data_IF_698250237413
#
_entry.id   IF_698250237413
#
_cell.length_a   1.000
_cell.length_b   1.000
_cell.length_c   1.000
_cell.angle_alpha   90.00
_cell.angle_beta   90.00
_cell.angle_gamma   90.00
#
_symmetry.space_group_name_H-M   'P 1'
#
loop_
_entity.id
_entity.type
_entity.pdbx_description
1 polymer ?
#
# COMPACT_ATOMS: atom_id res chain seq x y z
N UNK A 1 -18.86 -3.55 -16.62
CA UNK A 1 -18.34 -2.71 -16.47
C UNK A 1 -17.02 -3.25 -16.01
N UNK A 2 -15.91 -2.24 -16.31
CA UNK A 2 -14.68 -2.70 -15.99
C UNK A 2 -13.95 -1.40 -15.45
N UNK A 3 -13.04 -1.96 -15.09
CA UNK A 3 -12.33 -1.24 -14.21
C UNK A 3 -10.70 -0.70 -14.21
N UNK A 4 -10.46 0.23 -14.45
CA UNK A 4 -9.21 0.85 -14.60
C UNK A 4 -8.14 1.50 -13.52
N UNK A 5 -7.26 1.15 -13.04
CA UNK A 5 -6.05 1.70 -11.85
C UNK A 5 -4.90 2.06 -12.34
N UNK A 6 -4.70 3.67 -11.86
CA UNK A 6 -3.15 3.42 -12.46
C UNK A 6 -2.58 3.90 -10.78
N UNK A 7 -1.30 3.37 -10.82
CA UNK A 7 -0.65 3.39 -9.15
C UNK A 7 0.98 4.10 -9.60
N UNK A 8 1.21 5.17 -9.00
CA UNK A 8 2.60 5.62 -9.39
C UNK A 8 3.23 5.98 -8.12
N UNK A 9 4.86 5.79 -7.68
CA UNK A 9 5.32 6.32 -6.84
C UNK A 9 6.56 5.49 -6.25
N UNK A 10 7.07 5.94 -5.15
CA UNK A 10 8.59 5.25 -4.64
C UNK A 10 8.64 5.06 -3.07
N UNK A 11 9.04 4.09 -3.26
CA UNK A 11 8.93 3.82 -1.38
C UNK A 11 10.45 4.05 -1.14
N UNK A 12 10.87 4.67 0.26
CA UNK A 12 12.36 4.27 0.70
C UNK A 12 12.26 3.60 2.37
N UNK A 13 13.69 2.55 2.21
CA UNK A 13 13.18 1.49 3.23
C UNK A 13 14.24 1.75 3.81
N UNK A 14 14.22 1.30 5.30
CA UNK A 14 15.08 1.70 6.85
C UNK A 14 16.48 1.67 6.40
N UNK A 15 16.75 0.94 5.20
CA UNK A 15 18.68 0.86 4.79
C UNK A 15 18.77 1.97 3.72
N UNK A 16 18.31 2.34 3.31
CA UNK A 16 17.90 3.68 2.21
C UNK A 16 17.68 2.75 0.42
N UNK A 17 17.26 2.00 0.45
CA UNK A 17 17.22 1.55 -0.72
C UNK A 17 15.61 1.92 -1.45
N UNK A 18 15.85 2.26 -2.47
CA UNK A 18 15.03 2.87 -2.78
C UNK A 18 14.05 2.29 -4.02
N UNK A 19 12.79 1.94 -3.82
CA UNK A 19 11.82 1.60 -5.01
C UNK A 19 11.07 2.47 -6.14
N UNK A 20 10.91 2.50 -7.41
CA UNK A 20 10.20 3.51 -8.05
C UNK A 20 9.16 2.48 -8.95
N UNK A 21 8.38 3.01 -9.17
CA UNK A 21 7.10 2.43 -10.11
C UNK A 21 6.33 3.37 -10.71
N UNK A 22 5.84 2.91 -11.59
CA UNK A 22 4.35 3.78 -12.16
C UNK A 22 3.90 2.24 -13.32
N UNK A 23 2.56 1.72 -12.94
CA UNK A 23 1.96 0.91 -13.14
C UNK A 23 0.08 0.60 -13.45
N UNK A 24 -0.58 0.52 -14.39
CA UNK A 24 -1.63 0.47 -14.80
C UNK A 24 -2.43 -0.65 -14.82
N UNK A 25 -2.97 -1.05 -13.82
CA UNK A 25 -3.90 -2.43 -13.58
C UNK A 25 -5.38 -2.46 -14.25
N UNK A 26 -6.13 -3.11 -14.83
CA UNK A 26 -7.13 -3.50 -15.71
C UNK A 26 -8.00 -4.76 -14.69
N UNK A 27 -8.83 -4.56 -14.54
CA UNK A 27 -10.16 -5.60 -14.05
C UNK A 27 -9.71 -6.46 -12.95
N UNK A 28 -8.57 -5.67 -12.01
CA UNK A 28 -8.03 -5.97 -10.58
C UNK A 28 -6.27 -6.96 -11.01
N UNK A 29 -6.19 -7.04 -12.23
CA UNK A 29 -5.08 -7.57 -13.08
C UNK A 29 -3.67 -6.48 -13.17
N UNK A 30 -2.84 -7.02 -13.18
CA UNK A 30 -1.36 -6.26 -14.06
C UNK A 30 -2.26 -6.12 -15.48
N UNK A 31 -1.79 -4.85 -16.05
CA UNK A 31 -1.76 -4.85 -17.63
C UNK A 31 -0.49 -4.03 -18.35
N UNK A 32 -0.44 -2.74 -17.75
CA UNK A 32 0.90 -2.26 -18.64
C UNK A 32 1.42 -1.68 -17.34
N UNK A 33 3.64 -1.61 -17.20
CA UNK A 33 3.97 -1.42 -16.33
C UNK A 33 5.05 -0.09 -16.99
N UNK A 34 5.57 0.72 -16.45
CA UNK A 34 6.90 1.48 -16.59
C UNK A 34 8.07 0.86 -16.20
N UNK A 35 8.85 0.72 -17.70
CA UNK A 35 10.59 0.39 -17.12
C UNK A 35 11.22 1.46 -17.11
N UNK A 36 11.97 1.90 -15.53
CA UNK A 36 12.66 2.71 -15.57
C UNK A 36 13.88 2.71 -15.75
N UNK A 37 15.04 1.46 -16.49
CA UNK A 37 15.45 1.07 -17.16
C UNK A 37 15.65 1.61 -18.49
N UNK A 38 15.00 1.07 -19.28
CA UNK A 38 14.49 1.61 -20.74
C UNK A 38 13.96 2.68 -21.17
N UNK A 39 13.28 3.58 -19.91
CA UNK A 39 11.95 4.60 -19.89
C UNK A 39 11.25 3.85 -21.25
N UNK A 40 10.46 3.19 -21.02
CA UNK A 40 8.99 2.52 -22.12
C UNK A 40 8.40 1.94 -21.18
N UNK A 41 7.07 1.65 -21.67
CA UNK A 41 6.16 0.97 -20.90
C UNK A 41 6.07 -0.76 -21.51
N UNK A 42 5.59 -1.51 -20.31
CA UNK A 42 5.88 -2.98 -21.14
C UNK A 42 4.29 -3.73 -20.96
N UNK A 43 3.89 -4.55 -21.49
CA UNK A 43 3.13 -5.10 -21.61
C UNK A 43 2.78 -6.41 -20.39
N UNK A 44 1.69 -6.65 -19.23
CA UNK A 44 2.13 -7.42 -18.55
C UNK A 44 1.32 -8.55 -19.62
N UNK A 45 -0.14 -8.46 -20.08
CA UNK A 45 -0.74 -9.75 -21.03
C UNK A 45 -0.81 -8.74 -22.74
N UNK A 46 -0.93 -10.05 -23.35
CA UNK A 46 -1.49 -9.59 -24.59
C UNK A 46 -2.07 -8.39 -25.11
N UNK A 47 -3.35 -8.26 -24.08
CA UNK A 47 -3.98 -6.78 -24.46
C UNK A 47 -3.65 -5.80 -23.84
N UNK A 48 -2.65 -5.96 -23.33
CA UNK A 48 -1.97 -4.29 -22.74
C UNK A 48 -1.25 -3.81 -23.89
N UNK A 49 -0.38 -4.79 -25.09
CA UNK A 49 0.28 -4.22 -25.98
C UNK A 49 -0.53 -3.01 -26.84
N UNK A 50 -1.25 -2.75 -27.04
CA UNK A 50 -2.00 -2.24 -27.62
C UNK A 50 -2.02 -0.74 -27.04
N UNK A 51 -2.11 -0.75 -25.72
CA UNK A 51 -1.68 0.69 -24.56
C UNK A 51 -0.17 0.90 -24.45
N UNK A 52 0.53 -0.04 -24.51
CA UNK A 52 2.21 0.16 -24.53
C UNK A 52 2.49 0.82 -25.72
N UNK A 53 2.27 0.57 -27.24
CA UNK A 53 2.01 1.20 -28.34
C UNK A 53 2.15 2.31 -28.37
N UNK A 54 0.99 3.06 -27.72
CA UNK A 54 0.65 4.37 -27.79
C UNK A 54 0.98 4.99 -26.16
N UNK A 55 1.43 4.73 -25.40
CA UNK A 55 1.80 4.98 -23.99
C UNK A 55 3.37 5.17 -24.61
N UNK A 56 3.72 4.40 -25.53
CA UNK A 56 5.27 4.73 -25.99
C UNK A 56 4.97 5.39 -27.82
N UNK A 57 4.36 5.55 -28.10
CA UNK A 57 4.50 6.25 -29.61
C UNK A 57 4.85 7.62 -29.77
N UNK A 58 5.19 8.69 -28.24
CA UNK A 58 6.02 9.70 -28.35
C UNK A 58 7.16 9.58 -27.37
N UNK A 59 7.29 8.42 -26.70
CA UNK A 59 8.16 8.36 -25.60
C UNK A 59 7.84 9.25 -24.29
N UNK A 60 7.21 10.51 -24.54
CA UNK A 60 7.01 11.58 -24.06
C UNK A 60 6.74 11.36 -22.24
N UNK A 61 5.47 10.31 -22.14
CA UNK A 61 4.31 9.98 -20.83
C UNK A 61 5.56 9.30 -20.22
N UNK A 62 6.40 8.40 -20.43
CA UNK A 62 7.27 7.51 -19.47
C UNK A 62 8.51 8.27 -19.32
N UNK A 63 9.02 9.48 -20.20
CA UNK A 63 10.22 10.50 -19.99
C UNK A 63 9.60 11.36 -18.35
N UNK A 64 8.19 11.76 -18.67
CA UNK A 64 7.93 12.44 -17.44
C UNK A 64 7.46 12.04 -16.19
N UNK A 65 7.28 10.62 -16.15
CA UNK A 65 6.83 9.77 -15.49
C UNK A 65 8.51 9.56 -14.39
N UNK A 66 9.21 9.45 -15.69
CA UNK A 66 11.03 8.90 -15.09
C UNK A 66 11.19 9.97 -14.26
N UNK A 67 11.33 11.36 -14.54
CA UNK A 67 11.42 12.45 -14.60
C UNK A 67 11.40 12.49 -12.82
N UNK A 68 10.16 12.34 -12.95
CA UNK A 68 9.51 12.43 -11.08
C UNK A 68 9.65 11.67 -10.48
N UNK A 69 9.58 10.05 -10.79
CA UNK A 69 10.02 9.26 -9.87
C UNK A 69 11.56 9.34 -9.54
N UNK A 70 12.53 9.56 -10.82
CA UNK A 70 14.15 9.90 -10.33
C UNK A 70 14.66 11.07 -9.41
N UNK A 71 13.89 11.95 -10.19
CA UNK A 71 14.39 13.46 -9.53
C UNK A 71 13.58 13.95 -8.31
N UNK A 72 12.39 14.34 -7.83
CA UNK A 72 11.59 14.32 -7.28
C UNK A 72 10.94 13.35 -6.15
N UNK A 73 10.41 12.46 -6.43
CA UNK A 73 9.71 11.30 -5.90
C UNK A 73 10.06 11.38 -4.22
N UNK A 74 11.63 10.78 -4.20
CA UNK A 74 12.31 10.34 -3.08
C UNK A 74 12.23 11.82 -2.16
N UNK A 75 12.57 12.87 -3.03
CA UNK A 75 12.42 14.24 -2.10
C UNK A 75 11.35 14.64 -1.70
N UNK A 76 10.15 14.29 -2.28
CA UNK A 76 8.79 14.92 -1.49
C UNK A 76 8.53 13.65 -0.49
N UNK A 77 9.41 12.55 -1.06
CA UNK A 77 8.59 11.52 0.38
C UNK A 77 9.18 11.75 2.05
N UNK A 78 10.70 12.40 1.62
CA UNK A 78 11.43 12.91 2.68
C UNK A 78 10.84 14.14 3.45
N UNK A 79 10.41 14.83 2.44
CA UNK A 79 9.53 16.43 2.96
C UNK A 79 8.45 15.72 3.58
N UNK A 80 7.33 15.20 3.06
CA UNK A 80 6.40 14.71 4.20
C UNK A 80 6.60 13.67 5.40
N UNK A 81 7.99 12.92 5.35
CA UNK A 81 8.09 12.27 6.84
C UNK A 81 8.64 13.12 7.71
N UNK A 82 9.39 14.14 7.10
CA UNK A 82 9.73 15.31 8.17
C UNK A 82 8.36 16.23 8.73
N UNK A 83 7.31 16.12 8.39
CA UNK A 83 5.74 16.63 8.67
C UNK A 83 5.49 15.51 9.54
N UNK A 84 5.11 14.78 9.18
CA UNK A 84 4.53 13.26 9.83
C UNK A 84 5.45 13.18 10.86
N UNK A 85 6.82 12.92 11.02
CA UNK A 85 7.51 12.45 12.00
C UNK A 85 6.96 11.73 13.38
N UNK A 86 6.47 13.18 14.23
CA UNK A 86 5.61 12.69 15.38
C UNK A 86 4.69 11.52 15.27
N UNK A 87 3.79 11.69 14.77
CA UNK A 87 2.77 10.39 14.07
C UNK A 87 3.63 8.57 13.74
N UNK A 88 4.11 9.29 12.37
CA UNK A 88 4.66 7.96 11.81
C UNK A 88 5.82 7.48 13.07
N UNK A 89 6.58 8.04 13.68
CA UNK A 89 7.51 7.14 14.46
C UNK A 89 6.71 6.82 15.85
N UNK A 90 5.41 7.41 16.00
CA UNK A 90 4.38 6.66 17.14
C UNK A 90 4.92 5.06 17.23
N UNK A 91 5.10 4.73 18.22
CA UNK A 91 5.04 3.19 18.62
C UNK A 91 4.41 2.89 20.00
N UNK A 92 2.59 2.29 19.31
CA UNK A 92 1.95 2.46 20.19
C UNK A 92 2.08 0.52 20.34
N UNK A 93 2.51 -0.27 21.39
CA UNK A 93 2.64 -1.70 21.50
C UNK A 93 0.76 -1.91 21.90
N UNK A 94 0.74 -3.28 21.14
CA UNK A 94 -0.68 -3.81 20.80
C UNK A 94 -1.03 -3.81 22.65
N UNK A 95 -2.62 -3.44 22.92
CA UNK A 95 -2.94 -4.12 24.35
C UNK A 95 -3.69 -5.48 23.40
N UNK A 96 -3.03 -6.64 23.81
CA UNK A 96 -3.64 -7.75 24.19
C UNK A 96 -4.45 -8.37 24.95
N UNK A 97 -6.04 -8.77 25.03
CA UNK A 97 -6.20 -9.60 25.46
C UNK A 97 -7.19 -10.78 25.23
N UNK A 98 -7.21 -12.21 26.29
CA UNK A 98 -8.00 -13.36 25.50
C UNK A 98 -9.20 -13.42 26.07
N UNK A 99 -10.34 -13.48 25.69
CA UNK A 99 -11.61 -13.74 25.39
C UNK A 99 -11.72 -15.42 25.12
N UNK A 100 -12.43 -15.77 26.19
CA UNK A 100 -12.76 -17.13 25.93
C UNK A 100 -14.60 -16.84 25.61
N UNK A 101 -15.10 -17.54 24.83
CA UNK A 101 -16.54 -18.13 24.91
C UNK A 101 -16.98 -19.09 25.69
N UNK A 102 -18.24 -19.17 26.44
CA UNK A 102 -18.71 -19.76 27.10
C UNK A 102 -19.77 -20.24 26.06
N UNK A 103 -19.34 -21.62 25.17
CA UNK A 103 -20.21 -21.86 24.71
C UNK A 103 -20.09 -23.97 24.46
N UNK A 104 -20.48 -24.70 23.82
CA UNK A 104 -20.61 -25.85 24.09
C UNK A 104 -19.62 -26.63 23.12
N UNK A 105 -18.98 -25.55 22.41
CA UNK A 105 -17.95 -25.78 21.86
C UNK A 105 -17.11 -24.81 22.60
N UNK A 106 -16.30 -25.07 23.26
CA UNK A 106 -15.22 -23.69 23.80
C UNK A 106 -14.31 -22.95 22.72
N UNK A 107 -14.33 -21.32 22.29
CA UNK A 107 -13.59 -21.04 21.67
C UNK A 107 -12.59 -19.88 22.54
N UNK A 108 -11.40 -20.10 22.69
CA UNK A 108 -10.41 -19.24 23.15
C UNK A 108 -9.99 -17.64 21.65
N UNK A 109 -10.64 -16.23 21.74
CA UNK A 109 -9.95 -15.45 21.07
C UNK A 109 -8.51 -14.97 21.70
N UNK A 110 -7.70 -14.49 20.76
CA UNK A 110 -6.64 -13.65 21.22
C UNK A 110 -7.42 -12.45 20.66
N UNK A 111 -7.44 -11.09 21.19
CA UNK A 111 -7.83 -9.71 20.42
C UNK A 111 -6.66 -8.74 21.11
N UNK A 112 -6.85 -8.06 19.64
CA UNK A 112 -5.13 -6.73 20.01
C UNK A 112 -5.57 -6.30 19.18
N UNK A 113 -5.69 -4.89 20.20
CA UNK A 113 -6.03 -3.69 19.40
C UNK A 113 -4.60 -2.20 20.47
N UNK A 114 -5.60 -1.13 19.53
CA UNK A 114 -4.45 0.20 20.04
C UNK A 114 -2.71 0.18 19.59
N UNK A 115 -2.82 -0.74 18.45
CA UNK A 115 -1.29 -1.05 17.99
C UNK A 115 -1.60 0.09 16.28
N UNK A 116 -0.20 0.77 16.61
CA UNK A 116 0.07 1.48 15.48
C UNK A 116 1.39 1.85 15.39
N UNK A 117 2.01 1.49 14.02
CA UNK A 117 2.02 1.11 12.27
C UNK A 117 2.16 0.07 11.70
N UNK A 118 3.25 -0.64 13.09
CA UNK A 118 3.63 -2.18 12.28
C UNK A 118 2.59 -3.30 12.40
N UNK A 119 3.04 -3.66 11.31
CA UNK A 119 2.28 -5.25 11.85
C UNK A 119 2.43 -5.82 12.91
N UNK A 120 1.47 -6.52 13.70
CA UNK A 120 1.45 -7.40 15.09
C UNK A 120 1.58 -8.57 14.24
N UNK A 121 2.15 -9.60 15.42
CA UNK A 121 2.27 -11.24 14.76
C UNK A 121 1.52 -11.87 15.98
N UNK A 122 0.72 -12.53 15.94
CA UNK A 122 -0.21 -13.61 16.85
C UNK A 122 0.27 -14.68 16.68
N UNK A 123 0.56 -15.45 17.92
CA UNK A 123 0.77 -16.96 17.84
C UNK A 123 0.13 -17.61 19.13
N UNK A 124 -0.12 -18.69 19.01
CA UNK A 124 -0.85 -19.39 19.97
C UNK A 124 -0.12 -20.16 20.65
N UNK A 125 0.40 -20.67 21.53
CA UNK A 125 1.15 -21.69 22.35
C UNK A 125 0.37 -22.67 22.81
N UNK A 126 1.00 -23.84 22.70
CA UNK A 126 0.11 -24.74 24.49
C UNK A 126 1.61 -25.51 24.71
N UNK A 127 1.75 -25.83 26.01
CA UNK A 127 3.36 -26.16 26.54
C UNK A 127 4.46 -26.34 25.75
N UNK A 128 4.53 -24.68 25.80
CA UNK A 128 6.20 -24.43 24.98
C UNK A 128 5.64 -24.24 23.26
N UNK A 129 5.02 -25.32 22.97
CA UNK A 129 5.09 -25.46 21.33
C UNK A 129 4.06 -24.22 20.43
N UNK A 130 4.56 -23.77 19.54
CA UNK A 130 3.89 -23.31 18.57
C UNK A 130 2.22 -23.79 18.14
N UNK A 131 1.08 -23.05 18.22
CA UNK A 131 -0.32 -24.04 17.68
C UNK A 131 -0.96 -23.21 16.28
N UNK A 132 -0.74 -24.34 15.24
CA UNK A 132 -1.16 -23.73 14.08
C UNK A 132 -2.53 -24.15 13.65
N UNK A 133 -3.24 -25.30 14.40
CA UNK A 133 -4.06 -25.95 13.59
C UNK A 133 -5.26 -25.39 14.36
N UNK A 134 -6.50 -25.37 13.85
CA UNK A 134 -7.65 -24.62 13.97
C UNK A 134 -7.83 -23.15 14.59
N UNK A 135 -6.27 -22.22 14.29
CA UNK A 135 -6.57 -21.18 14.13
C UNK A 135 -6.91 -19.85 13.36
N UNK A 136 -8.11 -19.15 13.21
CA UNK A 136 -8.41 -18.17 12.61
C UNK A 136 -7.49 -16.76 12.73
N UNK A 137 -7.22 -16.07 12.22
CA UNK A 137 -6.76 -14.72 12.08
C UNK A 137 -8.32 -14.07 11.33
N UNK A 138 -9.00 -13.41 12.01
CA UNK A 138 -9.43 -11.91 11.34
C UNK A 138 -8.88 -10.11 11.63
N UNK A 139 -9.09 -10.11 10.97
CA UNK A 139 -8.69 -8.50 10.89
C UNK A 139 -9.57 -7.59 10.39
N UNK A 140 -9.73 -6.75 11.34
CA UNK A 140 -10.81 -5.63 10.58
C UNK A 140 -9.85 -4.03 10.58
N UNK A 141 -8.76 -4.10 9.67
CA UNK A 141 -8.01 -2.79 9.75
C UNK A 141 -8.53 -1.53 9.10
N UNK A 142 -9.48 -1.01 10.10
CA UNK A 142 -9.80 0.14 10.21
C UNK A 142 -8.45 1.22 10.25
N UNK A 143 -7.95 1.83 9.60
CA UNK A 143 -6.60 2.95 9.74
C UNK A 143 -7.83 3.53 10.10
N UNK A 144 -7.98 4.48 11.53
CA UNK A 144 -8.44 5.37 11.89
C UNK A 144 -7.66 7.22 11.27
N UNK A 145 -8.41 7.55 9.78
CA UNK A 145 -8.83 9.00 9.64
C UNK A 145 -7.74 9.72 8.65
N UNK A 146 -7.62 8.83 7.50
CA UNK A 146 -7.29 9.65 6.14
C UNK A 146 -8.97 10.50 5.74
N UNK A 147 -8.53 11.84 6.34
CA UNK A 147 -9.46 12.66 5.92
C UNK A 147 -7.86 13.38 4.63
N UNK A 148 -8.72 13.65 3.68
CA UNK A 148 -8.12 14.26 2.87
C UNK A 148 -8.65 15.30 2.39
N UNK A 149 -7.90 16.58 2.77
CA UNK A 149 -8.42 17.82 2.78
C UNK A 149 -9.76 18.03 1.41
N UNK A 150 -10.87 17.79 1.49
CA UNK A 150 -11.62 18.51 0.80
C UNK A 150 -11.22 19.66 0.26
N UNK A 151 -10.44 19.92 -0.84
CA UNK A 151 -10.35 21.53 -1.71
C UNK A 151 -11.63 21.83 -2.36
N UNK A 152 -12.10 22.26 -1.46
CA UNK A 152 -13.48 22.62 -2.07
C UNK A 152 -13.16 23.68 -3.03
N UNK A 153 -13.06 23.72 -4.72
CA UNK A 153 -12.60 24.90 -5.69
C UNK A 153 -14.30 25.07 -5.98
N UNK A 154 -14.04 26.59 -5.19
CA UNK A 154 -15.06 27.18 -6.23
C UNK A 154 -14.92 27.36 -7.44
N UNK A 155 -16.63 27.12 -8.59
CA UNK A 155 -16.67 27.49 -9.73
C UNK A 155 -16.58 28.79 -9.50
N UNK A 156 -16.18 29.90 -10.56
CA UNK A 156 -16.47 30.82 -10.98
C UNK A 156 -17.51 31.05 -11.96
N UNK A 157 -18.57 32.00 -11.42
CA UNK A 157 -19.64 32.01 -12.53
C UNK A 157 -18.96 32.84 -13.64
N UNK A 158 -19.87 32.64 -14.49
CA UNK A 158 -19.87 33.02 -16.10
C UNK A 158 -19.93 34.35 -16.14
#
# INVERSE_FOLDING_TARGET
VHTVQYMYGCELDDDNTTRKYAEYGYDEEDFVSLDLESVSWTAAKPQGVITEDKCDATGAQAQVCTNFLEDVCIEQLKVLLSYGRETLERKDPPTASVIQKHSPSPEVMCHATGFFLKPVMISWRKDREDVNEDVELRGDVTQPGWKFPEEKHSESPS
#
